data_IF_719165664975
#
_entry.id   IF_719165664975
#
_cell.length_a   1.000
_cell.length_b   1.000
_cell.length_c   1.000
_cell.angle_alpha   90.00
_cell.angle_beta   90.00
_cell.angle_gamma   90.00
#
_symmetry.space_group_name_H-M   'P 1'
#
loop_
_entity.id
_entity.type
_entity.pdbx_description
1 polymer ?
#
# COMPACT_ATOMS: atom_id res chain seq x y z
N UNK A 1 36.69 -5.90 77.36
CA UNK A 1 36.42 -6.75 76.37
C UNK A 1 35.25 -5.88 75.16
N UNK A 2 36.36 -4.75 74.73
CA UNK A 2 35.62 -3.86 73.66
C UNK A 2 36.36 -4.06 72.83
N UNK A 3 35.83 -5.19 71.73
CA UNK A 3 36.13 -5.38 70.48
C UNK A 3 37.17 -4.79 69.55
N UNK A 4 38.39 -5.00 69.17
CA UNK A 4 39.09 -4.29 68.08
C UNK A 4 38.12 -4.45 67.21
N UNK A 5 36.89 -3.43 66.82
CA UNK A 5 36.23 -2.91 65.51
C UNK A 5 37.27 -2.76 64.48
N UNK A 6 37.60 -3.54 63.51
CA UNK A 6 38.47 -3.68 62.64
C UNK A 6 39.35 -2.59 61.84
N UNK A 7 40.19 -1.72 62.25
CA UNK A 7 40.47 -0.47 61.60
C UNK A 7 41.22 -0.61 60.61
N UNK A 8 41.67 -2.22 60.34
CA UNK A 8 41.54 -2.54 58.69
C UNK A 8 40.61 -2.15 57.97
N UNK A 9 39.12 -2.38 58.27
CA UNK A 9 38.55 -2.49 57.36
C UNK A 9 37.89 -0.83 56.71
N UNK A 10 38.09 0.26 57.66
CA UNK A 10 38.29 1.57 57.53
C UNK A 10 39.35 1.63 56.65
N UNK A 11 40.57 1.36 56.82
CA UNK A 11 42.04 1.10 56.19
C UNK A 11 41.82 0.49 54.46
N UNK A 12 41.23 -0.54 54.40
CA UNK A 12 41.23 -1.05 53.18
C UNK A 12 39.58 -0.23 52.32
N UNK A 13 39.09 0.07 53.16
CA UNK A 13 37.71 1.29 52.38
C UNK A 13 38.42 2.69 51.80
N UNK A 14 39.44 2.69 52.84
CA UNK A 14 39.77 4.05 52.73
C UNK A 14 40.57 4.17 51.38
N UNK A 15 41.56 2.91 51.37
CA UNK A 15 42.68 2.66 50.21
C UNK A 15 41.55 2.96 49.26
N UNK A 16 41.06 1.61 49.18
CA UNK A 16 39.77 1.47 47.71
C UNK A 16 39.02 2.89 47.70
N UNK A 17 38.79 3.68 48.07
CA UNK A 17 38.11 5.03 48.07
C UNK A 17 39.05 5.86 47.42
N UNK A 18 40.47 6.07 47.95
CA UNK A 18 41.25 6.73 47.71
C UNK A 18 42.03 6.34 46.20
N UNK A 19 42.08 5.32 45.76
CA UNK A 19 42.43 4.61 44.41
C UNK A 19 41.39 4.91 43.41
N UNK A 20 40.10 4.84 44.00
CA UNK A 20 38.99 5.06 42.97
C UNK A 20 38.90 6.71 42.53
N UNK A 21 38.88 7.13 43.22
CA UNK A 21 38.67 8.57 43.42
C UNK A 21 40.54 9.31 42.54
N UNK A 22 41.42 9.02 42.53
CA UNK A 22 42.88 9.16 42.18
C UNK A 22 42.53 8.88 40.65
N UNK A 23 42.28 7.63 40.62
CA UNK A 23 42.25 6.88 38.84
C UNK A 23 41.33 8.22 38.41
N UNK A 24 40.18 8.82 38.84
CA UNK A 24 39.24 9.46 37.83
C UNK A 24 39.36 10.89 38.20
N UNK A 25 40.64 11.22 38.44
CA UNK A 25 40.95 12.35 38.46
C UNK A 25 40.12 13.58 39.45
N UNK A 26 39.10 12.74 40.15
CA UNK A 26 38.29 13.73 41.37
C UNK A 26 39.47 14.65 42.32
N UNK A 27 40.14 13.80 42.86
CA UNK A 27 41.70 14.31 43.90
C UNK A 27 42.75 13.88 43.19
N UNK A 28 43.76 14.89 44.11
CA UNK A 28 45.29 14.84 43.51
C UNK A 28 46.05 14.17 44.90
N UNK A 29 45.25 14.54 46.26
CA UNK A 29 46.00 13.43 47.23
C UNK A 29 44.95 13.00 47.82
N UNK A 30 45.19 11.94 48.90
CA UNK A 30 44.59 10.67 49.49
C UNK A 30 44.03 11.89 50.99
N UNK A 31 42.28 11.05 51.10
CA UNK A 31 41.65 11.43 51.94
C UNK A 31 41.93 10.86 53.54
N UNK A 32 42.23 11.99 54.08
CA UNK A 32 42.74 11.33 54.91
C UNK A 32 42.28 11.11 56.16
N UNK A 33 41.91 10.00 57.01
CA UNK A 33 41.23 9.58 58.19
C UNK A 33 41.21 9.41 59.48
N UNK A 34 40.87 10.58 60.60
CA UNK A 34 41.20 10.64 61.81
C UNK A 34 41.39 9.22 62.79
N UNK A 35 40.91 7.82 61.96
CA UNK A 35 41.04 6.58 62.58
C UNK A 35 42.34 6.02 62.47
N UNK A 36 42.79 6.50 61.18
CA UNK A 36 43.48 5.53 60.33
C UNK A 36 45.11 6.62 60.70
N UNK A 37 45.15 7.92 60.21
CA UNK A 37 46.52 9.08 59.56
C UNK A 37 46.29 10.01 61.53
N UNK A 38 45.70 9.85 62.31
CA UNK A 38 45.59 10.72 63.26
C UNK A 38 46.68 11.76 63.68
N UNK A 39 47.83 10.41 63.45
CA UNK A 39 49.70 10.89 63.84
C UNK A 39 50.17 12.23 62.97
N UNK A 40 49.55 12.29 61.41
CA UNK A 40 49.53 13.02 60.24
C UNK A 40 48.68 13.88 60.43
N UNK A 41 47.53 14.04 60.90
CA UNK A 41 46.71 14.85 61.59
C UNK A 41 46.72 16.18 62.38
N UNK A 42 47.38 15.47 63.26
CA UNK A 42 47.38 16.36 64.64
C UNK A 42 49.21 17.21 64.42
N UNK A 43 49.84 16.63 63.06
CA UNK A 43 51.64 17.45 63.37
C UNK A 43 50.98 18.97 63.32
N UNK A 44 50.51 19.78 63.00
CA UNK A 44 50.09 20.90 62.95
C UNK A 44 49.55 21.78 64.20
N UNK A 45 48.72 21.09 65.46
CA UNK A 45 47.99 21.24 66.20
C UNK A 45 48.57 21.83 67.42
N UNK A 46 48.43 22.98 67.80
CA UNK A 46 49.17 23.80 69.13
C UNK A 46 49.05 22.51 70.47
N UNK A 47 48.12 21.97 70.61
CA UNK A 47 47.82 20.88 71.46
C UNK A 47 48.14 19.53 71.64
N UNK A 48 49.49 19.04 70.72
CA UNK A 48 49.66 17.79 70.57
C UNK A 48 49.36 16.88 71.45
N UNK A 49 50.35 17.36 72.55
CA UNK A 49 50.65 16.74 73.85
C UNK A 49 49.25 16.17 74.06
N UNK A 50 48.29 17.43 74.87
CA UNK A 50 46.97 16.35 74.86
C UNK A 50 45.95 15.39 73.78
N UNK A 51 46.67 15.69 72.32
CA UNK A 51 45.72 15.11 71.52
C UNK A 51 46.48 13.35 70.95
N UNK A 52 47.20 13.13 71.93
CA UNK A 52 48.05 12.28 71.30
C UNK A 52 47.56 11.31 72.27
N UNK A 53 47.07 11.96 73.40
CA UNK A 53 46.31 10.84 74.64
C UNK A 53 44.90 9.96 74.26
N UNK A 54 44.36 10.94 73.11
CA UNK A 54 42.87 10.67 72.84
C UNK A 54 42.96 9.37 72.50
N UNK A 55 42.00 8.70 73.44
CA UNK A 55 41.72 7.56 72.50
C UNK A 55 40.58 7.12 71.46
N UNK A 56 40.87 6.69 70.52
CA UNK A 56 39.58 6.65 69.56
C UNK A 56 38.24 5.94 69.92
N UNK A 57 37.22 6.50 69.73
CA UNK A 57 35.84 6.56 69.82
C UNK A 57 35.29 5.81 69.37
N UNK A 58 34.33 5.11 69.79
CA UNK A 58 33.24 4.19 68.62
C UNK A 58 32.34 5.18 67.58
N UNK A 59 32.32 6.55 68.40
CA UNK A 59 31.58 7.62 67.58
C UNK A 59 32.21 8.11 66.37
N UNK A 60 33.68 8.18 66.83
CA UNK A 60 34.36 8.30 65.28
C UNK A 60 34.53 7.25 64.34
N UNK A 61 34.49 6.23 64.93
CA UNK A 61 34.43 5.15 63.80
C UNK A 61 33.47 4.50 62.80
N UNK A 62 32.15 5.34 63.59
CA UNK A 62 31.09 4.96 62.97
C UNK A 62 31.00 6.24 61.86
N UNK A 63 31.51 7.40 61.94
CA UNK A 63 31.94 8.50 61.33
C UNK A 63 32.55 8.86 60.37
N UNK A 64 33.74 7.79 60.15
CA UNK A 64 34.40 7.73 59.10
C UNK A 64 34.12 6.51 57.97
N UNK A 65 33.32 5.47 58.85
CA UNK A 65 32.49 4.55 58.27
C UNK A 65 31.68 5.28 57.47
N UNK A 66 30.59 5.95 58.03
CA UNK A 66 29.59 6.82 57.55
C UNK A 66 30.16 7.83 56.30
N UNK A 67 31.32 8.28 55.91
CA UNK A 67 31.85 9.20 55.11
C UNK A 67 32.19 7.98 54.21
N UNK A 68 32.82 7.37 54.23
CA UNK A 68 33.52 6.31 53.26
C UNK A 68 32.35 5.99 52.68
N UNK A 69 31.07 5.24 53.71
CA UNK A 69 30.54 5.07 52.48
C UNK A 69 29.54 6.09 51.38
N UNK A 70 29.33 6.81 52.54
CA UNK A 70 28.88 8.14 51.66
C UNK A 70 29.47 8.21 49.69
N UNK A 71 30.76 8.48 50.09
CA UNK A 71 31.86 8.48 49.17
C UNK A 71 31.61 7.66 47.96
N UNK A 72 31.72 6.46 48.28
CA UNK A 72 31.52 5.17 47.80
C UNK A 72 30.47 5.50 47.20
N UNK A 73 29.41 5.83 47.85
CA UNK A 73 27.70 5.33 47.35
C UNK A 73 27.89 6.55 46.04
N UNK A 74 28.11 7.58 45.96
CA UNK A 74 28.25 9.14 45.37
C UNK A 74 28.98 8.68 44.29
N UNK A 75 29.94 7.74 44.03
CA UNK A 75 31.34 7.57 43.27
C UNK A 75 30.16 6.60 42.59
N UNK A 76 29.50 5.04 43.07
CA UNK A 76 28.87 4.61 42.11
C UNK A 76 27.95 5.36 41.87
N UNK A 77 27.07 5.90 42.20
CA UNK A 77 26.04 6.79 41.56
C UNK A 77 26.73 8.12 40.25
N UNK A 78 27.50 8.32 40.65
CA UNK A 78 28.13 9.61 39.46
C UNK A 78 28.36 8.35 37.90
N UNK A 79 28.82 6.98 38.59
CA UNK A 79 29.53 5.95 37.16
C UNK A 79 27.94 5.42 36.75
N UNK A 80 27.08 5.41 37.26
CA UNK A 80 25.46 4.93 36.87
C UNK A 80 25.09 5.98 35.94
N UNK A 81 25.02 7.10 36.69
CA UNK A 81 24.79 8.29 35.31
C UNK A 81 25.70 8.50 34.38
N UNK A 82 26.94 8.50 34.44
CA UNK A 82 27.67 8.31 33.03
C UNK A 82 27.58 7.32 32.46
N UNK A 83 27.38 5.81 32.89
CA UNK A 83 26.79 4.79 32.22
C UNK A 83 25.72 4.67 31.27
N UNK A 84 24.22 5.80 32.09
CA UNK A 84 23.08 6.20 31.64
C UNK A 84 23.69 7.38 30.39
N UNK A 85 24.22 7.47 31.13
CA UNK A 85 24.84 9.13 29.70
C UNK A 85 24.73 8.80 28.53
N UNK A 86 26.55 7.92 28.60
CA UNK A 86 27.30 7.39 27.43
C UNK A 86 25.83 6.27 26.68
N UNK A 87 24.59 5.56 27.21
CA UNK A 87 23.82 4.72 26.37
C UNK A 87 22.83 5.65 25.68
N UNK A 88 22.26 6.64 26.50
CA UNK A 88 21.30 7.87 25.86
C UNK A 88 21.76 8.87 24.53
N UNK A 89 23.39 9.17 24.27
CA UNK A 89 24.37 9.49 23.52
C UNK A 89 24.53 8.93 22.57
N UNK A 90 23.98 7.47 22.43
CA UNK A 90 24.48 6.16 21.58
C UNK A 90 23.11 5.97 20.95
N UNK A 91 22.14 6.09 21.75
CA UNK A 91 20.97 6.23 21.04
C UNK A 91 20.37 7.27 20.68
N UNK A 92 20.41 8.84 20.86
CA UNK A 92 20.44 9.76 20.04
C UNK A 92 21.42 9.70 18.83
N UNK A 93 22.81 9.27 18.90
CA UNK A 93 23.61 9.21 17.52
C UNK A 93 22.37 7.84 16.69
N UNK A 94 21.92 6.97 17.15
CA UNK A 94 21.50 5.83 16.27
C UNK A 94 20.35 6.68 15.70
N UNK A 95 19.42 7.52 16.82
CA UNK A 95 18.15 7.96 15.78
C UNK A 95 18.54 9.69 14.98
N UNK A 96 19.92 9.66 15.26
CA UNK A 96 19.78 10.85 14.24
C UNK A 96 20.26 10.26 12.65
N UNK A 97 21.18 9.06 12.97
CA UNK A 97 21.31 8.81 11.67
C UNK A 97 19.80 7.57 10.65
N UNK A 98 18.67 7.91 11.64
CA UNK A 98 17.64 6.86 11.05
C UNK A 98 17.28 7.91 10.59
N UNK A 99 16.97 9.25 11.17
CA UNK A 99 16.47 10.64 10.47
C UNK A 99 17.02 10.94 8.90
N UNK A 100 19.12 11.13 9.30
CA UNK A 100 19.43 11.43 7.97
C UNK A 100 18.97 10.74 7.05
N UNK A 101 18.55 8.83 7.21
CA UNK A 101 18.23 7.87 6.15
C UNK A 101 16.72 8.47 5.86
N UNK A 102 15.97 8.80 6.32
CA UNK A 102 14.61 9.19 6.36
C UNK A 102 14.63 10.08 5.32
N UNK A 103 15.48 11.04 5.28
CA UNK A 103 15.64 12.57 4.92
C UNK A 103 16.21 12.64 3.58
N UNK A 104 17.23 12.01 3.40
CA UNK A 104 17.67 11.30 2.27
C UNK A 104 16.42 10.33 1.27
N UNK A 105 15.42 9.78 1.87
CA UNK A 105 14.22 8.73 1.18
C UNK A 105 13.16 9.65 0.94
N UNK A 106 13.18 10.75 2.02
CA UNK A 106 11.94 11.80 1.01
C UNK A 106 12.85 12.65 0.11
N UNK A 107 13.55 12.92 -0.16
CA UNK A 107 14.18 14.07 -0.84
C UNK A 107 14.38 13.38 -2.19
N UNK A 108 14.92 11.88 -2.31
CA UNK A 108 14.33 10.95 -3.57
C UNK A 108 12.97 11.10 -3.81
N UNK A 109 12.13 10.85 -3.21
CA UNK A 109 11.09 10.41 -3.59
C UNK A 109 9.72 12.28 -3.88
N UNK A 110 10.61 13.14 -3.63
CA UNK A 110 10.16 14.16 -3.88
C UNK A 110 10.70 14.66 -5.35
N UNK A 111 11.97 14.33 -5.75
CA UNK A 111 12.53 13.90 -7.25
C UNK A 111 11.52 12.65 -8.17
N UNK A 112 11.64 12.01 -7.56
CA UNK A 112 10.35 11.13 -7.89
C UNK A 112 9.09 11.70 -8.69
N UNK A 113 8.10 12.37 -7.64
CA UNK A 113 7.00 13.03 -7.76
C UNK A 113 7.33 14.09 -8.86
N UNK A 114 8.41 14.63 -8.67
CA UNK A 114 8.78 15.65 -9.28
C UNK A 114 8.95 15.53 -10.81
N UNK A 115 9.47 14.23 -11.07
CA UNK A 115 9.51 13.67 -12.37
C UNK A 115 8.54 12.95 -13.01
N UNK A 116 7.25 13.09 -12.07
CA UNK A 116 6.02 12.66 -12.66
C UNK A 116 5.20 13.31 -13.34
N UNK A 117 5.44 14.68 -12.09
CA UNK A 117 4.23 15.88 -12.49
C UNK A 117 4.55 16.51 -13.85
N UNK A 118 5.91 16.11 -13.94
CA UNK A 118 6.60 16.79 -15.23
C UNK A 118 6.50 15.54 -16.86
N UNK A 119 6.26 14.59 -16.33
CA UNK A 119 5.37 13.99 -17.68
C UNK A 119 4.19 13.79 -17.32
N UNK A 120 3.25 14.08 -16.25
CA UNK A 120 2.32 14.03 -16.69
C UNK A 120 1.92 15.74 -17.54
N UNK A 121 2.65 16.58 -17.12
CA UNK A 121 2.21 18.03 -17.78
C UNK A 121 2.15 18.13 -19.33
N UNK A 122 3.61 17.23 -19.66
CA UNK A 122 3.77 17.24 -21.18
C UNK A 122 2.60 16.35 -21.37
N UNK A 123 1.72 15.26 -21.17
CA UNK A 123 1.08 14.11 -21.39
C UNK A 123 -0.48 15.24 -21.72
N UNK A 124 -0.36 16.36 -20.65
CA UNK A 124 -1.75 16.56 -20.84
C UNK A 124 -1.80 17.78 -21.87
N UNK A 125 -0.92 18.66 -21.50
CA UNK A 125 -0.61 19.92 -22.36
C UNK A 125 -0.27 19.62 -23.85
N UNK A 126 0.40 18.63 -24.19
CA UNK A 126 0.98 18.38 -25.68
C UNK A 126 0.31 17.36 -26.60
N UNK A 127 0.22 16.15 -25.50
CA UNK A 127 -0.85 15.31 -26.42
C UNK A 127 -1.81 14.88 -26.55
N UNK A 128 -2.51 15.77 -25.43
CA UNK A 128 -3.91 15.96 -25.44
C UNK A 128 -4.36 16.93 -26.37
N UNK A 129 -3.60 18.24 -26.54
CA UNK A 129 -3.98 19.06 -26.90
C UNK A 129 -3.96 18.69 -28.77
N UNK A 130 -2.42 17.83 -29.20
CA UNK A 130 -2.28 17.56 -30.51
C UNK A 130 -3.40 16.33 -31.20
N UNK A 131 -3.52 15.47 -30.19
CA UNK A 131 -4.66 14.77 -30.23
C UNK A 131 -6.53 15.69 -30.42
N UNK A 132 -6.72 16.23 -29.55
CA UNK A 132 -8.11 17.20 -29.87
C UNK A 132 -7.65 17.87 -31.01
N UNK A 133 -6.56 18.75 -31.52
CA UNK A 133 -6.32 19.24 -32.83
C UNK A 133 -6.57 17.71 -33.89
N UNK A 134 -6.05 16.47 -33.84
CA UNK A 134 -6.61 15.75 -35.19
C UNK A 134 -7.80 15.35 -34.97
N UNK A 135 -8.01 15.04 -33.88
CA UNK A 135 -9.71 14.47 -33.50
C UNK A 135 -10.46 15.57 -34.24
N UNK A 136 -10.54 17.02 -34.28
CA UNK A 136 -11.24 18.09 -34.35
C UNK A 136 -11.34 18.33 -36.26
N UNK A 137 -10.34 18.19 -36.67
CA UNK A 137 -9.86 18.12 -38.23
C UNK A 137 -10.12 16.65 -38.67
N UNK A 138 -9.85 15.63 -38.29
CA UNK A 138 -10.79 14.64 -38.98
C UNK A 138 -12.37 14.96 -38.74
N UNK A 139 -12.98 15.63 -37.53
CA UNK A 139 -14.21 15.26 -37.35
C UNK A 139 -15.00 16.08 -38.62
N UNK A 140 -14.22 17.56 -39.25
CA UNK A 140 -14.13 18.43 -39.90
C UNK A 140 -14.43 17.62 -41.33
N UNK A 141 -13.02 16.75 -41.21
CA UNK A 141 -13.14 16.08 -42.96
C UNK A 141 -14.13 14.99 -42.91
N UNK A 142 -14.64 14.40 -42.48
CA UNK A 142 -15.82 13.19 -42.11
C UNK A 142 -16.98 14.50 -42.65
N UNK A 143 -17.30 15.11 -41.86
CA UNK A 143 -18.44 16.20 -42.15
C UNK A 143 -18.60 16.70 -43.63
N UNK A 144 -17.61 17.30 -43.86
CA UNK A 144 -17.45 17.27 -45.77
C UNK A 144 -17.34 16.25 -46.29
N UNK A 145 -16.98 14.62 -45.94
CA UNK A 145 -17.12 13.88 -47.00
C UNK A 145 -18.20 13.49 -47.24
N UNK A 146 -19.37 13.49 -46.24
CA UNK A 146 -20.55 13.18 -45.57
C UNK A 146 -21.64 14.06 -46.78
N UNK A 147 -21.15 15.37 -46.76
CA UNK A 147 -22.19 16.26 -47.26
C UNK A 147 -21.75 15.80 -48.77
N UNK A 148 -20.18 15.89 -49.36
CA UNK A 148 -19.86 15.08 -50.97
C UNK A 148 -20.63 14.23 -51.19
N UNK A 149 -20.82 13.01 -50.38
CA UNK A 149 -21.34 11.93 -50.48
C UNK A 149 -22.87 12.14 -50.87
N UNK A 150 -23.43 12.58 -50.17
CA UNK A 150 -25.21 13.45 -50.13
C UNK A 150 -24.99 13.62 -51.60
N UNK A 151 -24.14 15.05 -51.86
CA UNK A 151 -24.43 15.73 -53.36
C UNK A 151 -24.65 14.64 -54.52
N UNK A 152 -23.64 13.92 -54.39
CA UNK A 152 -23.00 12.67 -55.26
C UNK A 152 -24.22 11.86 -55.00
N UNK A 153 -24.99 11.29 -54.41
CA UNK A 153 -26.00 10.49 -54.10
C UNK A 153 -27.27 11.02 -55.06
N UNK A 154 -27.43 12.71 -54.68
CA UNK A 154 -28.55 13.19 -55.24
C UNK A 154 -27.94 13.34 -56.75
N UNK A 155 -27.10 13.81 -57.20
CA UNK A 155 -26.84 13.96 -58.65
C UNK A 155 -26.76 12.49 -59.08
N UNK A 156 -26.43 11.30 -58.76
CA UNK A 156 -26.81 10.17 -59.49
C UNK A 156 -28.07 9.90 -59.47
N UNK A 157 -28.87 9.91 -58.61
CA UNK A 157 -30.56 10.11 -58.47
C UNK A 157 -31.11 10.73 -59.99
N UNK A 158 -30.71 11.77 -59.71
CA UNK A 158 -31.07 12.88 -61.06
C UNK A 158 -30.81 12.18 -62.39
N UNK A 159 -29.12 11.63 -62.36
CA UNK A 159 -29.02 11.52 -63.99
C UNK A 159 -29.69 9.75 -64.23
N UNK A 160 -29.89 9.02 -62.84
CA UNK A 160 -30.90 7.64 -62.86
C UNK A 160 -32.30 7.81 -63.32
N UNK A 161 -33.01 8.87 -62.82
CA UNK A 161 -34.41 9.62 -63.31
C UNK A 161 -34.33 9.92 -64.64
N UNK A 162 -33.59 10.72 -65.13
CA UNK A 162 -33.07 11.58 -66.55
C UNK A 162 -33.04 10.47 -67.33
N UNK A 163 -32.15 9.69 -66.88
CA UNK A 163 -32.50 8.07 -68.09
C UNK A 163 -33.32 7.36 -68.41
N UNK A 164 -33.99 7.25 -67.02
CA UNK A 164 -35.47 6.50 -67.16
C UNK A 164 -36.35 7.41 -67.85
N UNK A 165 -36.71 8.70 -67.90
CA UNK A 165 -37.37 9.49 -68.55
C UNK A 165 -36.88 9.23 -70.38
N UNK A 166 -35.53 9.50 -70.36
CA UNK A 166 -35.35 9.06 -71.91
C UNK A 166 -35.17 7.99 -72.60
N UNK A 167 -35.12 6.70 -71.58
CA UNK A 167 -35.56 5.61 -72.05
C UNK A 167 -37.07 5.45 -72.66
N UNK A 168 -38.06 6.33 -71.68
CA UNK A 168 -39.85 6.03 -71.77
C UNK A 168 -39.76 6.73 -72.92
N UNK A 169 -38.89 7.84 -73.03
CA UNK A 169 -39.57 8.37 -74.75
C UNK A 169 -39.30 7.97 -76.17
N UNK A 170 -38.08 7.22 -75.73
CA UNK A 170 -37.41 6.59 -76.73
C UNK A 170 -38.34 5.38 -77.14
N UNK A 171 -38.88 4.37 -76.45
CA UNK A 171 -39.61 3.24 -76.16
C UNK A 171 -41.30 4.09 -76.85
N UNK A 172 -41.46 5.40 -76.22
CA UNK A 172 -42.53 5.56 -77.03
C UNK A 172 -42.31 5.93 -78.54
N UNK A 173 -41.09 6.82 -78.97
CA UNK A 173 -40.72 6.93 -80.13
C UNK A 173 -40.55 5.85 -80.75
N UNK A 174 -39.91 4.83 -80.36
CA UNK A 174 -39.77 3.36 -81.19
C UNK A 174 -41.81 3.02 -81.65
N UNK A 175 -42.36 2.89 -80.67
CA UNK A 175 -43.91 2.63 -80.68
C UNK A 175 -44.62 3.63 -81.76
N UNK A 176 -44.47 4.82 -81.85
CA UNK A 176 -44.89 5.45 -82.97
C UNK A 176 -44.35 5.31 -84.57
N UNK A 177 -42.94 5.34 -84.24
CA UNK A 177 -42.20 4.94 -85.59
C UNK A 177 -42.91 3.10 -86.39
N UNK A 178 -43.18 2.43 -85.27
CA UNK A 178 -44.02 1.05 -85.20
C UNK A 178 -44.93 1.17 -86.00
N UNK A 179 -45.79 2.04 -85.62
CA UNK A 179 -47.50 2.79 -85.56
C UNK A 179 -47.13 3.23 -87.14
N UNK A 180 -46.29 4.22 -87.21
CA UNK A 180 -46.37 4.60 -88.99
C UNK A 180 -45.72 3.85 -89.52
N UNK A 181 -44.93 2.64 -89.61
CA UNK A 181 -44.64 1.29 -90.57
C UNK A 181 -45.88 0.87 -90.94
N UNK A 182 -46.94 0.94 -89.85
CA UNK A 182 -47.94 -0.24 -89.92
C UNK A 182 -49.22 0.47 -90.79
N UNK A 183 -48.99 1.91 -90.60
CA UNK A 183 -49.81 2.93 -91.55
C UNK A 183 -49.47 2.85 -92.89
N UNK A 184 -48.37 3.16 -93.17
CA UNK A 184 -47.19 3.27 -94.80
C UNK A 184 -47.25 1.79 -95.65
N UNK A 185 -47.56 0.69 -95.10
CA UNK A 185 -48.26 -0.55 -95.58
C UNK A 185 -49.45 -0.34 -95.32
N UNK A 186 -50.33 -0.04 -95.79
CA UNK A 186 -51.81 -0.79 -96.47
C UNK A 186 -51.89 -2.36 -96.32
N UNK A 187 -51.41 -2.82 -95.50
CA UNK A 187 -51.99 -4.68 -95.51
C UNK A 187 -53.71 -4.46 -94.55
N UNK A 188 -54.41 -4.39 -95.48
CA UNK A 188 -55.70 -5.22 -95.55
C UNK A 188 -55.46 -6.53 -95.30
N UNK A 189 -55.77 -7.21 -94.61
CA UNK A 189 -56.43 -8.39 -94.41
C UNK A 189 -57.06 -9.28 -93.04
N UNK A 190 -58.16 -8.35 -93.24
CA UNK A 190 -59.36 -9.15 -92.05
C UNK A 190 -58.71 -10.92 -92.03
N UNK A 191 -58.81 -11.12 -90.29
CA UNK A 191 -59.48 -12.82 -90.22
C UNK A 191 -60.24 -12.80 -89.40
N UNK A 192 -61.58 -12.73 -89.89
CA UNK A 192 -63.00 -12.99 -89.11
C UNK A 192 -62.57 -14.67 -88.46
N UNK A 193 -62.82 -14.41 -87.59
CA UNK A 193 -63.69 -15.54 -86.25
C UNK A 193 -64.83 -15.27 -85.65
N UNK A 194 -65.82 -15.30 -86.07
CA UNK A 194 -67.31 -16.14 -85.23
C UNK A 194 -67.32 -15.43 -83.82
N UNK A 195 -68.01 -14.56 -83.28
CA UNK A 195 -69.26 -14.57 -82.76
C UNK A 195 -69.33 -15.94 -81.53
N UNK A 196 -70.59 -15.98 -80.60
CA UNK A 196 -70.55 -14.80 -79.31
C UNK A 196 -70.63 -14.87 -78.12
N UNK A 197 -70.63 -13.88 -77.15
CA UNK A 197 -71.60 -14.04 -75.99
C UNK A 197 -70.80 -15.09 -74.65
N UNK A 198 -70.99 -14.41 -73.53
CA UNK A 198 -71.69 -13.40 -72.60
C UNK A 198 -70.44 -13.09 -71.46
N UNK A 199 -70.65 -11.84 -71.42
CA UNK A 199 -70.42 -10.64 -70.14
C UNK A 199 -69.52 -10.75 -69.26
N UNK A 200 -68.52 -10.37 -69.33
CA UNK A 200 -67.81 -9.59 -68.25
C UNK A 200 -68.95 -8.39 -67.68
N UNK A 201 -69.01 -8.56 -66.33
CA UNK A 201 -69.89 -7.25 -65.84
C UNK A 201 -68.59 -7.13 -64.89
N UNK A 202 -68.23 -5.98 -65.13
CA UNK A 202 -67.19 -5.23 -64.08
C UNK A 202 -67.80 -4.65 -62.64
N UNK A 203 -66.66 -5.04 -61.77
CA UNK A 203 -66.36 -4.40 -60.41
C UNK A 203 -65.97 -5.07 -59.31
N UNK A 204 -65.17 -4.16 -59.09
CA UNK A 204 -64.71 -4.92 -57.74
C UNK A 204 -65.49 -5.40 -56.92
N UNK A 205 -65.59 -5.87 -55.83
CA UNK A 205 -65.17 -5.37 -54.74
C UNK A 205 -63.77 -6.71 -54.05
N UNK A 206 -63.15 -6.16 -53.19
CA UNK A 206 -62.24 -6.86 -52.13
C UNK A 206 -63.55 -8.04 -51.70
N UNK A 207 -62.68 -9.26 -51.02
CA UNK A 207 -62.79 -9.65 -49.95
C UNK A 207 -61.16 -10.49 -49.29
N UNK A 208 -60.68 -9.84 -47.78
CA UNK A 208 -60.10 -11.04 -47.25
C UNK A 208 -58.96 -11.97 -47.56
N UNK A 209 -57.69 -12.03 -46.54
CA UNK A 209 -57.01 -12.73 -46.25
C UNK A 209 -56.40 -14.33 -47.17
N UNK A 210 -55.07 -14.49 -47.08
CA UNK A 210 -54.28 -14.32 -46.15
C UNK A 210 -53.14 -15.52 -46.92
N UNK A 211 -51.87 -14.85 -47.19
CA UNK A 211 -50.60 -15.87 -46.55
C UNK A 211 -49.76 -15.04 -46.51
N UNK A 212 -49.06 -15.03 -45.45
CA UNK A 212 -47.72 -14.15 -44.81
C UNK A 212 -46.53 -14.79 -45.28
N UNK A 213 -45.37 -14.61 -45.99
CA UNK A 213 -44.07 -14.57 -45.60
C UNK A 213 -42.93 -13.63 -46.07
N UNK A 214 -41.83 -13.42 -46.11
CA UNK A 214 -41.03 -12.57 -44.95
C UNK A 214 -39.89 -11.77 -45.52
N UNK A 215 -39.89 -10.81 -44.90
CA UNK A 215 -38.92 -9.62 -45.50
C UNK A 215 -38.74 -8.13 -45.45
N UNK A 216 -39.76 -8.03 -44.38
CA UNK A 216 -40.40 -6.54 -44.41
C UNK A 216 -39.57 -6.17 -42.75
N UNK A 217 -38.42 -5.95 -42.75
CA UNK A 217 -37.61 -5.12 -41.71
C UNK A 217 -38.09 -3.69 -41.89
N UNK A 218 -39.90 -3.56 -41.02
CA UNK A 218 -39.79 -1.97 -40.77
C UNK A 218 -38.36 -1.34 -39.93
N UNK A 219 -37.57 -0.90 -40.50
CA UNK A 219 -36.62 0.48 -39.89
C UNK A 219 -37.09 1.30 -39.73
N UNK A 220 -38.35 1.30 -38.64
CA UNK A 220 -38.36 2.24 -37.89
C UNK A 220 -37.20 2.90 -37.20
N UNK A 221 -36.40 3.87 -38.11
CA UNK A 221 -36.00 5.03 -37.81
C UNK A 221 -36.83 6.14 -37.04
N UNK A 222 -36.98 6.50 -35.78
CA UNK A 222 -37.69 7.65 -35.10
C UNK A 222 -37.02 8.53 -36.25
N UNK A 223 -37.98 9.41 -37.12
CA UNK A 223 -37.61 10.68 -37.70
C UNK A 223 -37.64 11.57 -36.15
N UNK A 224 -36.70 12.15 -35.86
CA UNK A 224 -36.55 13.53 -34.57
C UNK A 224 -36.73 14.32 -35.87
N UNK A 225 -37.85 14.68 -35.76
CA UNK A 225 -38.35 15.97 -36.31
C UNK A 225 -37.73 17.46 -36.09
N UNK A 226 -36.36 17.66 -36.04
CA UNK A 226 -35.83 19.09 -35.88
C UNK A 226 -36.92 20.38 -36.53
N UNK A 227 -37.78 20.35 -36.67
CA UNK A 227 -38.65 21.60 -37.80
C UNK A 227 -39.32 22.27 -36.02
N UNK A 228 -39.45 21.73 -35.10
CA UNK A 228 -40.35 22.73 -33.69
C UNK A 228 -38.89 23.65 -33.63
N UNK A 229 -38.52 24.35 -34.67
CA UNK A 229 -37.73 25.97 -34.28
C UNK A 229 -38.70 26.95 -35.03
N UNK A 230 -40.14 26.99 -35.00
CA UNK A 230 -40.77 27.97 -35.29
C UNK A 230 -41.26 28.96 -34.49
N UNK A 231 -40.31 29.58 -33.84
CA UNK A 231 -40.93 31.22 -32.81
C UNK A 231 -41.85 31.29 -32.24
N UNK A 232 -42.44 30.65 -31.06
CA UNK A 232 -43.50 31.54 -30.39
C UNK A 232 -42.77 32.09 -29.52
N UNK A 233 -43.00 33.34 -29.95
CA UNK A 233 -42.53 34.10 -28.57
C UNK A 233 -43.28 33.99 -27.16
N UNK A 234 -42.68 33.76 -26.40
CA UNK A 234 -42.61 33.35 -24.65
C UNK A 234 -41.58 32.80 -24.08
N UNK A 235 -40.80 33.55 -23.15
CA UNK A 235 -39.80 33.18 -22.68
C UNK A 235 -40.12 32.23 -21.26
N UNK A 236 -40.94 30.89 -21.37
CA UNK A 236 -41.22 29.90 -20.94
C UNK A 236 -40.24 28.41 -20.54
N UNK A 237 -40.20 28.14 -22.04
CA UNK A 237 -39.71 26.83 -22.22
C UNK A 237 -38.24 26.51 -22.49
N UNK A 238 -37.29 27.28 -22.22
CA UNK A 238 -36.08 27.21 -22.30
C UNK A 238 -35.82 27.03 -20.92
N UNK A 239 -37.25 27.45 -19.88
CA UNK A 239 -36.66 27.30 -18.47
C UNK A 239 -37.14 25.90 -17.86
N UNK A 240 -38.24 25.21 -18.77
CA UNK A 240 -37.99 23.97 -18.39
C UNK A 240 -37.79 22.99 -18.67
N UNK A 241 -37.05 23.00 -19.86
CA UNK A 241 -35.85 22.16 -20.59
C UNK A 241 -34.50 22.37 -19.64
N UNK A 242 -34.16 23.49 -19.14
CA UNK A 242 -32.64 23.56 -18.25
C UNK A 242 -33.24 23.27 -17.15
N UNK A 243 -34.37 23.05 -16.74
CA UNK A 243 -35.26 22.44 -15.26
C UNK A 243 -34.59 20.59 -15.26
N UNK A 244 -35.55 20.76 -16.65
CA UNK A 244 -35.27 19.21 -17.01
C UNK A 244 -34.13 18.40 -17.07
N UNK A 245 -33.14 19.33 -17.46
CA UNK A 245 -31.61 18.93 -17.30
C UNK A 245 -30.94 18.96 -16.06
N UNK A 246 -30.93 19.80 -15.35
CA UNK A 246 -30.87 20.14 -13.94
C UNK A 246 -31.19 19.33 -13.17
N UNK A 247 -32.69 18.99 -13.31
CA UNK A 247 -32.92 17.63 -12.72
C UNK A 247 -32.13 16.23 -12.70
N UNK A 248 -32.07 16.30 -14.51
CA UNK A 248 -31.14 15.22 -14.64
C UNK A 248 -29.92 15.08 -14.06
N UNK A 249 -29.20 15.89 -14.43
CA UNK A 249 -27.71 16.35 -13.38
C UNK A 249 -28.04 16.05 -12.40
N UNK A 250 -29.20 16.74 -11.49
CA UNK A 250 -29.27 16.34 -9.74
C UNK A 250 -29.51 15.10 -9.66
N UNK A 251 -30.19 14.51 -10.37
CA UNK A 251 -30.45 12.66 -10.15
C UNK A 251 -29.32 12.04 -10.11
N UNK A 252 -28.80 12.27 -10.92
CA UNK A 252 -26.83 11.44 -11.34
C UNK A 252 -26.27 11.87 -10.06
N UNK A 253 -25.96 13.01 -9.62
CA UNK A 253 -25.36 13.49 -9.02
C UNK A 253 -25.78 12.89 -7.37
N UNK A 254 -27.03 12.73 -7.24
CA UNK A 254 -27.82 11.87 -5.92
C UNK A 254 -27.33 10.83 -6.10
N UNK A 255 -27.42 10.05 -7.33
CA UNK A 255 -27.01 8.49 -7.25
C UNK A 255 -25.60 8.11 -7.04
N UNK A 256 -24.71 9.35 -7.61
CA UNK A 256 -23.18 9.30 -7.04
C UNK A 256 -23.06 9.38 -5.77
N UNK A 257 -23.70 10.78 -5.15
CA UNK A 257 -23.56 10.76 -3.67
C UNK A 257 -24.02 9.48 -2.78
N UNK A 258 -25.19 8.56 -3.45
CA UNK A 258 -25.51 7.45 -2.65
C UNK A 258 -24.69 6.45 -2.65
N UNK A 259 -24.21 6.45 -3.86
CA UNK A 259 -23.07 5.17 -3.94
C UNK A 259 -21.80 5.57 -3.45
N UNK A 260 -21.20 7.11 -3.04
CA UNK A 260 -20.23 7.31 -2.42
C UNK A 260 -20.35 7.06 -1.06
N UNK A 261 -21.45 7.16 -0.33
CA UNK A 261 -22.70 7.22 0.79
C UNK A 261 -22.03 5.59 1.11
N UNK A 262 -22.05 4.92 0.73
CA UNK A 262 -22.31 3.63 0.68
C UNK A 262 -21.02 3.12 0.61
N UNK A 263 -20.69 3.40 -0.64
CA UNK A 263 -18.96 2.90 -0.66
C UNK A 263 -17.81 3.33 1.15
N UNK A 264 -18.03 4.70 1.26
CA UNK A 264 -17.79 4.85 2.32
C UNK A 264 -18.24 4.18 4.18
N UNK A 265 -19.66 3.96 4.05
CA UNK A 265 -20.16 3.01 5.39
C UNK A 265 -19.39 1.74 5.31
N UNK A 266 -18.92 1.08 4.22
CA UNK A 266 -18.08 0.10 3.61
C UNK A 266 -16.86 0.12 4.45
N UNK A 267 -16.39 1.30 3.72
CA UNK A 267 -15.03 1.31 4.62
C UNK A 267 -14.68 1.67 6.16
N UNK A 268 -15.71 2.49 6.95
CA UNK A 268 -16.30 2.18 8.69
C UNK A 268 -16.50 0.90 8.94
N UNK A 269 -17.23 0.23 8.16
CA UNK A 269 -17.40 -1.14 8.62
C UNK A 269 -16.10 -1.95 8.95
N UNK A 270 -15.40 -1.80 7.66
CA UNK A 270 -14.30 -2.54 7.84
C UNK A 270 -13.20 -2.03 8.72
N UNK A 271 -12.88 -0.84 8.89
CA UNK A 271 -12.29 -0.39 9.96
C UNK A 271 -12.72 -0.33 11.42
N UNK A 272 -14.19 -0.96 11.71
CA UNK A 272 -14.62 -1.57 13.10
C UNK A 272 -14.37 -2.70 13.23
N UNK A 273 -14.85 -3.62 12.38
CA UNK A 273 -14.36 -4.92 12.01
C UNK A 273 -12.63 -4.86 12.42
N UNK A 274 -12.39 -4.69 12.08
CA UNK A 274 -10.50 -4.30 11.83
C UNK A 274 -10.07 -4.01 13.46
N UNK A 275 -10.48 -3.14 13.62
CA UNK A 275 -10.57 -3.01 15.17
C UNK A 275 -10.69 -3.43 16.22
N UNK A 276 -11.79 -4.07 16.28
CA UNK A 276 -12.12 -5.39 16.93
C UNK A 276 -11.26 -6.50 17.07
N UNK A 277 -11.31 -6.86 15.92
CA UNK A 277 -9.67 -7.68 15.50
C UNK A 277 -8.53 -7.67 16.45
N UNK A 278 -8.20 -6.51 16.37
CA UNK A 278 -6.76 -5.66 16.76
C UNK A 278 -7.06 -5.84 18.21
N UNK A 279 -8.15 -5.07 18.88
CA UNK A 279 -8.57 -5.63 20.51
C UNK A 279 -8.40 -6.72 20.93
N UNK A 280 -8.93 -7.30 19.53
CA UNK A 280 -9.33 -8.61 20.41
C UNK A 280 -7.74 -10.00 20.58
N UNK A 281 -6.95 -9.28 19.38
CA UNK A 281 -5.67 -10.15 19.00
C UNK A 281 -4.56 -9.36 20.54
N UNK A 282 -4.47 -7.95 20.38
CA UNK A 282 -3.70 -7.34 21.47
C UNK A 282 -4.34 -7.91 23.43
N UNK A 283 -5.43 -8.06 23.53
CA UNK A 283 -5.98 -8.42 24.51
C UNK A 283 -5.37 -9.85 24.94
N UNK A 284 -5.13 -11.20 23.73
CA UNK A 284 -4.40 -11.95 23.72
C UNK A 284 -3.23 -11.98 24.04
N UNK A 285 -2.25 -11.39 23.36
CA UNK A 285 -0.93 -10.78 23.23
C UNK A 285 -0.52 -10.01 24.43
N UNK A 286 -1.08 -9.81 25.57
CA UNK A 286 -0.69 -8.76 27.00
C UNK A 286 -0.26 -9.81 27.99
N UNK A 287 0.56 -9.05 28.52
CA UNK A 287 1.40 -9.54 29.38
C UNK A 287 1.39 -10.84 30.46
N UNK A 288 -0.05 -10.58 30.81
CA UNK A 288 -1.17 -11.39 31.80
C UNK A 288 -0.93 -13.47 31.49
N UNK A 289 -1.27 -12.89 30.07
CA UNK A 289 -1.44 -14.17 28.83
C UNK A 289 -0.56 -15.12 28.62
N UNK A 290 0.57 -14.41 28.08
CA UNK A 290 2.20 -14.81 27.02
C UNK A 290 2.38 -16.30 27.75
N UNK A 291 2.13 -16.93 29.05
CA UNK A 291 2.68 -17.81 29.35
C UNK A 291 1.39 -19.43 29.26
N UNK A 292 -0.42 -18.65 28.58
CA UNK A 292 -0.65 -20.36 28.08
C UNK A 292 -0.79 -19.81 26.23
N UNK A 293 -0.10 -19.37 25.61
CA UNK A 293 -0.25 -18.93 24.47
C UNK A 293 0.22 -19.80 23.31
N UNK A 294 -0.68 -20.59 22.93
CA UNK A 294 -0.16 -21.62 21.83
C UNK A 294 -1.11 -20.84 20.61
N UNK A 295 -0.35 -20.99 19.58
CA UNK A 295 -0.41 -20.50 17.88
C UNK A 295 -2.14 -20.79 18.00
N UNK A 296 -2.53 -22.22 18.63
CA UNK A 296 -3.82 -22.36 17.86
C UNK A 296 -4.80 -21.63 18.98
N UNK A 297 -5.00 -20.76 19.84
CA UNK A 297 -5.78 -19.89 20.30
C UNK A 297 -5.69 -18.10 19.63
N UNK A 298 -4.97 -18.15 18.72
CA UNK A 298 -4.74 -16.52 18.19
C UNK A 298 -5.65 -16.41 17.20
N UNK A 299 -6.71 -15.17 17.92
CA UNK A 299 -7.72 -14.93 16.71
C UNK A 299 -7.20 -14.93 14.93
N UNK A 300 -7.89 -16.07 14.28
CA UNK A 300 -7.43 -15.54 12.99
C UNK A 300 -8.20 -15.02 12.30
N UNK A 301 -7.92 -14.04 11.12
CA UNK A 301 -8.25 -12.85 10.94
C UNK A 301 -9.20 -13.07 9.91
N UNK A 302 -9.35 -14.37 9.64
CA UNK A 302 -10.46 -14.73 8.69
C UNK A 302 -11.58 -15.07 9.26
N UNK A 303 -12.03 -15.72 10.78
CA UNK A 303 -13.06 -16.00 11.73
C UNK A 303 -13.60 -14.36 11.88
N UNK A 304 -13.06 -13.57 11.97
CA UNK A 304 -13.07 -11.98 12.66
C UNK A 304 -13.39 -10.79 11.82
N UNK A 305 -13.34 -11.58 10.41
CA UNK A 305 -13.14 -9.99 9.63
C UNK A 305 -14.05 -10.47 7.86
N UNK A 306 -14.90 -10.49 8.20
CA UNK A 306 -15.87 -11.39 6.84
C UNK A 306 -16.19 -10.11 5.78
N UNK A 307 -15.36 -10.13 4.96
CA UNK A 307 -15.61 -9.43 3.23
C UNK A 307 -17.33 -9.64 2.86
N UNK A 308 -17.57 -10.73 2.75
CA UNK A 308 -18.51 -11.00 2.19
C UNK A 308 -20.05 -10.58 2.78
N UNK A 309 -20.06 -9.93 3.85
CA UNK A 309 -20.72 -9.39 4.49
C UNK A 309 -20.97 -8.10 4.53
N UNK A 310 -19.48 -7.70 3.86
CA UNK A 310 -19.37 -6.07 3.84
C UNK A 310 -19.50 -5.53 2.17
N UNK A 311 -19.59 -6.61 1.59
CA UNK A 311 -19.36 -6.79 0.17
C UNK A 311 -21.19 -6.87 -0.06
N UNK A 312 -21.93 -7.19 -0.01
CA UNK A 312 -23.40 -7.38 -0.52
C UNK A 312 -24.29 -6.05 -1.14
N UNK A 313 -23.59 -5.06 -1.28
CA UNK A 313 -23.88 -3.99 -2.33
C UNK A 313 -23.16 -3.60 -2.86
N UNK A 314 -22.64 -3.99 -4.05
CA UNK A 314 -21.62 -3.98 -5.10
C UNK A 314 -22.00 -2.85 -6.28
N UNK A 315 -21.68 -1.43 -6.06
CA UNK A 315 -21.72 -0.43 -7.41
C UNK A 315 -20.63 -0.37 -8.47
N UNK A 316 -20.80 -0.70 -9.79
CA UNK A 316 -19.55 -0.66 -10.25
C UNK A 316 -19.31 0.65 -11.05
N UNK A 317 -19.75 1.46 -10.63
CA UNK A 317 -19.08 2.82 -11.17
C UNK A 317 -18.19 3.78 -10.35
N UNK A 318 -17.98 3.26 -9.33
CA UNK A 318 -17.07 3.88 -8.17
C UNK A 318 -15.71 3.00 -7.93
N UNK A 319 -14.47 3.42 -7.79
CA UNK A 319 -13.26 2.66 -7.43
C UNK A 319 -13.75 1.42 -6.43
N UNK A 320 -14.19 0.10 -6.25
CA UNK A 320 -14.90 -0.57 -5.89
C UNK A 320 -13.80 -0.73 -4.28
N UNK A 321 -14.49 -0.85 -3.02
CA UNK A 321 -13.52 -1.01 -1.90
C UNK A 321 -13.00 -1.71 -1.95
N UNK A 322 -12.99 -3.10 -2.55
CA UNK A 322 -12.06 -4.70 -3.18
C UNK A 322 -11.02 -4.08 -3.29
N UNK A 323 -10.74 -2.77 -4.18
CA UNK A 323 -9.13 -2.90 -4.29
C UNK A 323 -8.68 -2.13 -3.32
N UNK A 324 -9.26 -2.29 -2.45
CA UNK A 324 -7.84 -1.12 -1.44
C UNK A 324 -8.25 -1.54 -0.26
N UNK A 325 -9.11 -2.77 0.11
CA UNK A 325 -9.39 -3.61 1.42
C UNK A 325 -8.65 -4.90 1.11
N UNK A 326 -8.77 -5.62 -0.17
CA UNK A 326 -7.70 -6.81 -0.27
C UNK A 326 -6.25 -6.61 0.09
N UNK A 327 -5.69 -5.52 -0.56
CA UNK A 327 -4.31 -5.57 -0.21
C UNK A 327 -4.13 -5.38 1.63
N UNK A 328 -4.73 -4.43 1.76
CA UNK A 328 -4.70 -4.32 3.33
C UNK A 328 -4.99 -5.41 4.20
N UNK A 329 -6.24 -6.59 3.94
CA UNK A 329 -6.36 -7.94 4.59
C UNK A 329 -4.89 -8.93 4.07
N UNK A 330 -4.41 -9.03 3.61
CA UNK A 330 -3.23 -9.32 2.68
C UNK A 330 -2.33 -9.36 3.92
N UNK A 331 -2.31 -8.12 4.22
CA UNK A 331 -1.19 -7.61 4.87
C UNK A 331 -1.46 -7.69 6.20
N UNK A 332 -2.53 -7.94 6.65
CA UNK A 332 -3.31 -8.76 8.35
C UNK A 332 -2.95 -10.09 7.96
N UNK A 333 -3.32 -10.60 6.99
CA UNK A 333 -3.06 -12.07 7.20
C UNK A 333 -1.39 -12.52 7.34
N UNK A 334 -0.41 -12.03 6.60
CA UNK A 334 0.92 -11.90 6.70
C UNK A 334 1.51 -11.45 8.24
N UNK A 335 1.06 -10.36 8.73
CA UNK A 335 1.28 -9.90 10.12
C UNK A 335 0.87 -11.38 11.43
N UNK A 336 -0.72 -11.56 10.87
CA UNK A 336 -0.88 -12.46 11.60
C UNK A 336 0.07 -13.84 11.92
N UNK A 337 0.38 -14.40 10.22
CA UNK A 337 1.26 -15.72 10.44
C UNK A 337 2.68 -15.50 11.11
N UNK A 338 3.73 -14.21 10.88
CA UNK A 338 4.56 -13.56 11.36
C UNK A 338 4.50 -13.76 12.81
N UNK A 339 3.59 -13.22 13.21
CA UNK A 339 3.43 -13.34 15.11
C UNK A 339 3.03 -14.64 15.20
N UNK A 340 2.16 -15.38 15.03
CA UNK A 340 2.24 -16.71 15.04
C UNK A 340 3.48 -17.56 15.24
N UNK A 341 3.99 -17.66 13.97
CA UNK A 341 5.47 -18.22 13.75
C UNK A 341 6.45 -17.33 15.11
N UNK A 342 6.23 -16.54 15.66
CA UNK A 342 7.05 -16.21 16.37
C UNK A 342 6.72 -17.04 17.94
N UNK A 343 5.39 -16.75 18.08
CA UNK A 343 4.85 -17.35 19.25
C UNK A 343 5.30 -18.98 19.25
N UNK A 344 5.04 -19.84 17.84
CA UNK A 344 5.77 -21.36 18.25
C UNK A 344 7.06 -20.88 18.27
N UNK A 345 7.81 -20.22 17.89
CA UNK A 345 9.38 -20.59 18.43
C UNK A 345 9.52 -19.90 19.49
N UNK A 346 8.89 -18.92 20.34
CA UNK A 346 8.95 -19.07 21.69
C UNK A 346 8.71 -19.93 22.30
N UNK A 347 7.20 -21.16 22.07
CA UNK A 347 6.61 -21.65 22.80
C UNK A 347 7.77 -22.95 23.08
N UNK A 348 8.33 -23.43 21.48
CA UNK A 348 9.26 -24.19 21.34
C UNK A 348 10.53 -23.83 22.27
N UNK A 349 10.98 -22.60 22.10
CA UNK A 349 11.87 -22.38 22.79
C UNK A 349 11.87 -22.48 24.89
N UNK A 350 10.75 -22.06 24.89
CA UNK A 350 10.13 -22.57 26.46
C UNK A 350 9.80 -24.10 26.76
N UNK A 351 9.49 -24.65 26.26
CA UNK A 351 9.35 -26.32 26.04
C UNK A 351 10.41 -26.68 26.25
N UNK A 352 11.47 -26.74 25.40
CA UNK A 352 12.74 -26.75 25.47
C UNK A 352 13.47 -26.24 27.26
N UNK A 353 13.09 -25.56 27.73
CA UNK A 353 13.26 -25.25 29.08
C UNK A 353 12.49 -25.45 30.43
N UNK A 354 11.53 -26.23 30.40
CA UNK A 354 10.48 -27.06 31.11
C UNK A 354 10.50 -28.27 30.99
N UNK A 355 10.85 -28.54 30.09
CA UNK A 355 10.93 -30.83 30.04
C UNK A 355 12.54 -30.67 30.60
N UNK A 356 12.87 -30.95 31.72
CA UNK A 356 14.10 -31.62 32.39
C UNK A 356 14.58 -32.91 31.56
N UNK A 357 15.60 -33.19 31.45
CA UNK A 357 16.50 -34.32 30.62
C UNK A 357 16.88 -34.66 28.82
N UNK A 358 17.31 -34.09 28.82
CA UNK A 358 18.49 -34.75 27.71
C UNK A 358 19.77 -34.55 27.96
N UNK A 359 20.56 -34.90 29.12
CA UNK A 359 22.03 -34.45 29.61
C UNK A 359 23.00 -35.09 28.04
N UNK A 360 22.21 -35.91 27.05
CA UNK A 360 22.71 -36.95 26.16
C UNK A 360 22.87 -36.49 24.75
N UNK A 361 22.43 -35.10 24.34
CA UNK A 361 22.25 -34.33 23.24
C UNK A 361 23.18 -33.44 23.78
N UNK A 362 23.59 -32.70 24.59
CA UNK A 362 24.57 -31.86 24.64
C UNK A 362 25.39 -32.34 24.81
N UNK A 363 25.71 -33.20 25.34
CA UNK A 363 27.21 -34.24 25.97
C UNK A 363 27.78 -34.52 24.69
N UNK A 364 26.96 -35.14 23.89
CA UNK A 364 27.35 -35.97 22.35
C UNK A 364 27.59 -34.77 21.72
N UNK A 365 27.39 -33.24 21.26
CA UNK A 365 27.31 -32.48 20.96
C UNK A 365 28.62 -31.68 21.38
N UNK A 366 29.10 -31.31 22.74
CA UNK A 366 29.97 -31.50 23.39
C UNK A 366 31.04 -32.10 23.19
N UNK A 367 31.34 -33.46 22.83
CA UNK A 367 31.87 -34.23 22.70
C UNK A 367 32.28 -34.70 21.59
N UNK A 368 31.70 -34.15 20.36
CA UNK A 368 31.54 -33.70 19.55
C UNK A 368 32.45 -32.70 18.90
N UNK A 369 32.34 -31.35 19.69
CA UNK A 369 33.01 -30.29 19.71
C UNK A 369 34.44 -30.24 20.78
N UNK A 370 34.46 -31.70 21.45
CA UNK A 370 35.61 -31.56 22.17
C UNK A 370 37.17 -32.54 21.43
N UNK A 371 36.71 -33.92 20.23
CA UNK A 371 36.78 -34.49 19.59
C UNK A 371 37.36 -33.31 18.25
N UNK A 372 36.68 -32.74 17.81
CA UNK A 372 36.93 -31.72 16.72
C UNK A 372 37.98 -30.68 17.05
N UNK A 373 37.98 -30.04 18.59
CA UNK A 373 38.97 -29.32 18.73
C UNK A 373 40.21 -29.72 19.08
N UNK A 374 40.11 -30.93 19.30
CA UNK A 374 41.53 -32.09 19.69
C UNK A 374 42.05 -32.20 18.18
N UNK A 375 41.24 -32.53 16.88
CA UNK A 375 41.77 -32.52 15.79
C UNK A 375 42.53 -30.97 14.95
N UNK A 376 41.62 -30.45 15.69
CA UNK A 376 42.17 -28.82 15.17
C UNK A 376 43.75 -28.42 15.99
N UNK A 377 43.58 -29.19 16.97
CA UNK A 377 44.96 -28.68 17.89
C UNK A 377 46.21 -29.59 17.10
N UNK A 378 45.99 -30.97 16.89
CA UNK A 378 46.67 -31.99 16.21
C UNK A 378 47.09 -31.45 14.76
N UNK A 379 46.26 -31.49 13.75
CA UNK A 379 46.30 -30.31 12.71
C UNK A 379 47.27 -29.42 12.82
N UNK A 380 47.22 -28.38 13.67
CA UNK A 380 47.79 -26.70 13.96
C UNK A 380 49.78 -27.92 14.54
N UNK A 381 49.49 -28.28 15.36
CA UNK A 381 50.61 -29.01 15.73
C UNK A 381 51.58 -29.67 14.46
N UNK A 382 50.67 -30.16 13.67
CA UNK A 382 51.36 -31.18 12.50
C UNK A 382 52.10 -30.24 11.19
N UNK A 383 50.94 -28.79 11.03
CA UNK A 383 51.00 -27.93 10.50
C UNK A 383 52.73 -26.94 11.12
N UNK A 384 52.36 -26.71 12.66
CA UNK A 384 53.83 -26.20 12.88
C UNK A 384 55.18 -27.05 12.55
N UNK A 385 54.64 -28.28 13.11
CA UNK A 385 56.18 -29.80 12.91
C UNK A 385 56.38 -29.57 11.16
N UNK A 386 55.65 -29.52 10.52
CA UNK A 386 55.80 -29.27 8.51
C UNK A 386 56.59 -28.01 8.37
N UNK A 387 56.30 -27.00 9.32
CA UNK A 387 56.70 -25.49 9.35
C UNK A 387 58.34 -25.69 9.73
N UNK A 388 58.45 -26.41 10.68
CA UNK A 388 59.39 -26.22 11.42
C UNK A 388 60.81 -27.40 10.80
N UNK A 389 59.96 -28.63 9.98
CA UNK A 389 61.17 -29.26 9.38
C UNK A 389 61.25 -28.83 7.83
N UNK A 390 60.44 -27.79 7.11
CA UNK A 390 60.51 -27.06 6.11
C UNK A 390 61.63 -25.83 6.12
N UNK A 391 61.46 -25.33 7.84
CA UNK A 391 62.77 -24.37 8.28
C UNK A 391 63.72 -24.72 8.00
N UNK A 392 64.32 -26.03 8.68
CA UNK A 392 65.14 -26.85 8.76
C UNK A 392 65.70 -27.57 7.53
N UNK A 393 65.00 -27.59 6.31
CA UNK A 393 65.45 -28.19 5.23
C UNK A 393 66.18 -27.05 4.05
N UNK A 394 65.72 -25.41 4.39
CA UNK A 394 66.02 -24.47 3.71
C UNK A 394 67.26 -23.79 4.68
N UNK A 395 67.77 -24.71 6.13
CA UNK A 395 69.33 -24.32 6.70
C UNK A 395 70.32 -25.28 6.45
N UNK A 396 69.93 -26.05 5.28
CA UNK A 396 71.11 -27.20 4.79
C UNK A 396 71.28 -26.34 3.50
#
# INVERSE_FOLDING_TARGET
MTGELSIDTIKNASELVNTTLISKGYITEDLKFPIIDWEDLITDQPEKEALQKLVVADKIYNNDKNIINIIYSLTQSIDRHQAQQKSISMAILQKDTTIEALQKKIQTLEQQVQGYEQKYEKSVYSDHLNMSEKITRLTKLSKTQAKELAKLKNTSSELQTKYDIEMRKKAIEISSLKNKLLDTRNLSNTITYVRPSRSTKSASPNPMGQEFNPNVVYNNKPIIDNSATRMTSGSEDSSSIIKQEYDGIATQLSELIENLMKENSKFSNFINELNEYFTKFNSQLSISNYKNLNASTLSNPSDEIDLNRILEDTSTEIDPFEFTSRPLLSNVYKNYHYVSGLIDLAASTLAGHEQGTSKTEDNDTLQKLKEENKALYNNWQSAIKALDDWKSYKGN
#
